data_IF_798913985742
#
_entry.id   IF_798913985742
#
_cell.length_a   1.000
_cell.length_b   1.000
_cell.length_c   1.000
_cell.angle_alpha   90.00
_cell.angle_beta   90.00
_cell.angle_gamma   90.00
#
_symmetry.space_group_name_H-M   'P 1'
#
loop_
_entity.id
_entity.type
_entity.pdbx_description
1 polymer ?
#
# COMPACT_ATOMS: atom_id res chain seq x y z
N UNK A 1 14.27 0.64 9.73
CA UNK A 1 14.19 0.15 8.23
C UNK A 1 13.75 1.34 7.46
N UNK A 2 12.74 2.28 7.51
CA UNK A 2 11.63 3.47 7.14
C UNK A 2 12.68 4.08 7.00
N UNK A 3 13.60 4.97 7.49
CA UNK A 3 14.70 5.96 7.36
C UNK A 3 16.13 5.59 6.50
N UNK A 4 16.10 4.37 6.42
CA UNK A 4 16.86 3.58 5.55
C UNK A 4 16.53 3.23 4.07
N UNK A 5 15.41 2.99 3.90
CA UNK A 5 14.51 3.26 2.70
C UNK A 5 14.91 4.54 2.00
N UNK A 6 14.33 5.50 3.03
CA UNK A 6 14.33 6.97 2.60
C UNK A 6 15.66 7.45 2.05
N UNK A 7 16.68 6.93 2.66
CA UNK A 7 18.19 7.52 2.36
C UNK A 7 18.52 6.63 1.10
N UNK A 8 18.50 5.32 1.16
CA UNK A 8 18.24 5.61 -0.14
C UNK A 8 17.62 5.03 -1.14
N UNK A 9 16.09 6.45 -1.49
CA UNK A 9 15.27 6.61 -2.30
C UNK A 9 14.53 5.73 -2.51
N UNK A 10 13.97 4.98 -2.24
CA UNK A 10 13.16 3.43 -2.47
C UNK A 10 11.54 4.22 -1.97
N UNK A 11 10.76 3.57 -2.68
CA UNK A 11 9.32 4.33 -3.30
C UNK A 11 8.73 4.01 -1.46
N UNK A 12 8.68 3.17 -0.87
CA UNK A 12 7.70 3.08 0.26
C UNK A 12 8.71 1.78 1.06
N UNK A 13 8.01 2.10 2.11
CA UNK A 13 7.86 0.62 3.32
C UNK A 13 6.68 -0.32 3.44
N UNK A 14 6.69 -1.31 3.65
CA UNK A 14 5.11 -1.85 4.21
C UNK A 14 4.99 -1.92 5.71
N UNK A 15 4.22 -1.34 6.39
CA UNK A 15 3.82 -1.90 8.16
C UNK A 15 2.75 -2.86 7.85
N UNK A 16 2.66 -3.79 9.35
CA UNK A 16 2.15 -5.05 9.28
C UNK A 16 2.17 -5.78 8.64
N UNK A 17 3.75 -6.37 8.25
CA UNK A 17 3.92 -7.61 7.53
C UNK A 17 4.12 -8.51 8.97
N UNK A 18 4.14 -8.45 10.32
CA UNK A 18 3.84 -9.33 11.21
C UNK A 18 2.55 -9.60 11.15
N UNK A 19 2.04 -9.08 12.57
CA UNK A 19 0.80 -9.05 13.12
C UNK A 19 -0.01 -7.71 12.43
N UNK A 20 -1.35 -7.96 12.11
CA UNK A 20 -1.77 -7.18 11.21
C UNK A 20 -2.66 -5.78 12.04
N UNK A 21 -2.49 -6.51 13.41
CA UNK A 21 -3.51 -5.49 14.40
C UNK A 21 -2.14 -4.21 14.50
N UNK A 22 -0.77 -4.65 14.59
CA UNK A 22 -0.36 -3.81 14.90
C UNK A 22 0.27 -2.59 13.71
N UNK A 23 -0.18 -2.96 12.58
CA UNK A 23 0.45 -2.50 10.91
C UNK A 23 -0.12 -0.85 10.94
N UNK A 24 -1.28 -0.41 11.69
CA UNK A 24 -1.95 1.34 11.54
C UNK A 24 -0.42 1.76 12.70
N UNK A 25 -0.03 1.43 13.60
CA UNK A 25 1.32 1.63 14.85
C UNK A 25 2.39 1.74 14.13
N UNK A 26 2.85 0.63 13.73
CA UNK A 26 3.98 0.32 12.99
C UNK A 26 3.72 1.67 11.53
N UNK A 27 3.23 1.51 10.43
CA UNK A 27 2.37 2.82 9.70
C UNK A 27 2.96 4.04 10.33
N UNK A 28 2.19 4.36 11.48
CA UNK A 28 2.77 5.84 12.47
C UNK A 28 4.03 5.90 11.99
N UNK A 29 4.89 5.09 13.11
CA UNK A 29 5.88 4.80 13.05
C UNK A 29 6.74 5.64 11.89
N UNK A 30 6.96 4.56 11.17
CA UNK A 30 7.15 4.93 9.70
C UNK A 30 6.89 6.18 9.33
N UNK A 31 5.65 6.76 9.30
CA UNK A 31 5.37 8.12 8.89
C UNK A 31 6.21 9.53 9.77
N UNK A 32 6.07 8.80 11.00
CA UNK A 32 7.15 10.15 11.80
C UNK A 32 8.43 10.02 11.50
N UNK A 33 9.18 8.91 11.08
CA UNK A 33 10.34 8.85 10.81
C UNK A 33 11.13 8.85 9.51
N UNK A 34 10.16 9.51 8.45
CA UNK A 34 10.55 9.85 6.89
C UNK A 34 9.32 10.83 6.33
N UNK A 35 10.10 11.48 5.76
CA UNK A 35 9.62 12.85 5.32
C UNK A 35 8.99 12.84 3.68
N UNK A 36 9.50 11.33 2.85
CA UNK A 36 8.84 11.12 1.32
C UNK A 36 8.66 10.26 1.30
N UNK A 37 9.14 9.12 1.67
CA UNK A 37 8.61 7.84 1.75
C UNK A 37 7.75 7.77 1.64
N UNK A 38 6.60 6.87 0.75
CA UNK A 38 5.66 6.15 1.06
C UNK A 38 5.30 5.25 2.34
N UNK A 39 3.84 5.05 3.03
CA UNK A 39 3.72 3.97 3.91
C UNK A 39 2.78 3.37 3.35
N UNK A 40 3.26 2.08 2.89
CA UNK A 40 1.86 0.88 2.33
C UNK A 40 1.63 0.44 4.07
N UNK A 41 0.26 0.48 4.48
CA UNK A 41 -0.09 -0.26 5.31
C UNK A 41 -0.84 -1.92 4.68
N UNK A 42 -0.44 -2.66 5.41
CA UNK A 42 -1.23 -4.12 5.21
C UNK A 42 -2.24 -4.18 6.25
N UNK A 43 -3.72 -4.14 6.16
CA UNK A 43 -4.87 -4.11 6.48
C UNK A 43 -5.59 -5.42 6.27
N UNK A 44 -5.70 -6.27 7.28
CA UNK A 44 -6.36 -7.31 6.94
C UNK A 44 -8.01 -7.03 7.29
N UNK A 45 -8.72 -7.46 5.94
CA UNK A 45 -9.85 -7.31 6.34
C UNK A 45 -11.10 -8.43 6.95
N UNK A 46 -11.96 -8.04 7.04
CA UNK A 46 -13.08 -8.73 8.40
C UNK A 46 -12.75 -9.19 9.62
N UNK A 47 -11.84 -8.29 9.94
CA UNK A 47 -11.66 -8.28 11.56
C UNK A 47 -12.00 -7.12 12.41
N UNK A 48 -11.93 -6.01 11.62
CA UNK A 48 -12.66 -4.74 12.27
C UNK A 48 -14.10 -4.29 11.39
N UNK A 49 -14.09 -3.66 11.54
CA UNK A 49 -15.66 -2.78 10.80
C UNK A 49 -14.77 -1.81 10.00
N UNK A 50 -15.10 -1.80 8.35
CA UNK A 50 -14.60 -1.46 7.57
C UNK A 50 -14.71 0.47 7.75
N UNK A 51 -15.50 0.84 8.24
CA UNK A 51 -15.46 1.82 8.32
C UNK A 51 -14.05 2.37 9.58
N UNK A 52 -14.18 1.75 10.63
CA UNK A 52 -12.84 1.78 11.78
C UNK A 52 -11.97 2.04 10.84
N UNK A 53 -11.47 0.88 9.96
CA UNK A 53 -10.53 0.65 9.30
C UNK A 53 -10.31 1.97 8.36
N UNK A 54 -11.30 2.50 8.32
CA UNK A 54 -11.23 3.72 7.22
C UNK A 54 -10.92 5.03 8.03
N UNK A 55 -11.29 5.48 9.15
CA UNK A 55 -10.79 6.36 10.31
C UNK A 55 -9.46 6.21 10.45
N UNK A 56 -9.37 4.82 11.09
CA UNK A 56 -7.63 4.80 11.52
C UNK A 56 -6.59 4.92 10.00
N UNK A 57 -6.81 4.62 8.85
CA UNK A 57 -6.23 4.98 7.27
C UNK A 57 -6.05 6.54 6.94
N UNK A 58 -7.79 7.42 7.06
CA UNK A 58 -7.47 8.15 6.98
C UNK A 58 -6.98 9.97 8.19
N UNK A 59 -6.76 9.36 9.43
CA UNK A 59 -5.88 9.38 10.44
C UNK A 59 -4.45 9.31 9.78
N UNK A 60 -3.78 8.06 9.82
CA UNK A 60 -2.51 8.03 9.18
C UNK A 60 -1.96 9.04 7.98
N UNK A 61 -2.51 8.83 6.97
CA UNK A 61 -2.74 9.89 5.90
C UNK A 61 -2.82 11.11 5.87
N UNK A 62 -3.27 11.82 6.81
CA UNK A 62 -3.19 13.31 7.63
C UNK A 62 -2.01 13.38 8.53
N UNK A 63 -1.15 12.45 9.24
CA UNK A 63 -0.50 11.88 9.66
C UNK A 63 0.94 11.93 8.86
N UNK A 64 0.87 11.30 7.80
CA UNK A 64 1.54 11.61 6.96
C UNK A 64 1.90 12.65 5.38
N UNK A 65 1.14 13.37 5.52
CA UNK A 65 0.44 14.06 4.32
C UNK A 65 0.69 13.65 2.91
N UNK A 66 -0.20 12.73 2.94
CA UNK A 66 -0.67 12.36 1.97
C UNK A 66 -0.32 11.04 1.03
N UNK A 67 0.88 10.31 2.07
CA UNK A 67 1.71 9.08 1.91
C UNK A 67 1.11 8.05 2.00
N UNK A 68 -0.18 7.58 2.39
CA UNK A 68 -0.51 6.34 2.55
C UNK A 68 -0.84 6.01 1.44
N UNK A 69 -0.34 4.38 1.11
CA UNK A 69 -1.56 3.33 0.26
C UNK A 69 -1.50 1.90 0.91
N UNK A 70 -2.73 1.85 1.03
CA UNK A 70 -3.23 0.47 1.55
C UNK A 70 -3.19 -0.51 0.85
N UNK A 71 -2.22 -1.78 1.45
CA UNK A 71 -2.52 -3.06 1.05
C UNK A 71 -3.78 -3.83 1.65
N UNK A 72 -4.90 -3.96 0.87
CA UNK A 72 -6.05 -4.47 1.65
C UNK A 72 -5.76 -6.08 1.65
N UNK A 73 -5.79 -6.79 2.50
CA UNK A 73 -5.78 -8.12 2.28
C UNK A 73 -6.87 -8.51 2.71
N UNK A 74 -7.43 -9.52 1.91
CA UNK A 74 -8.93 -10.37 1.72
C UNK A 74 -8.49 -11.15 2.71
N UNK A 75 -7.26 -12.25 3.53
CA UNK A 75 -7.31 -13.04 4.39
C UNK A 75 -8.26 -13.93 3.87
N UNK A 76 -8.75 -14.75 4.78
CA UNK A 76 -9.49 -15.85 4.41
C UNK A 76 -11.31 -15.43 4.35
N UNK A 77 -11.66 -14.31 3.51
CA UNK A 77 -12.76 -13.91 3.16
C UNK A 77 -13.18 -14.68 1.99
N UNK A 78 -14.30 -14.81 1.49
CA UNK A 78 -14.99 -14.91 0.05
C UNK A 78 -15.02 -13.97 -0.10
N UNK A 79 -15.11 -14.36 -1.81
CA UNK A 79 -15.40 -12.60 -2.63
C UNK A 79 -16.65 -11.99 -2.49
N UNK A 80 -17.60 -12.03 -2.82
CA UNK A 80 -18.35 -11.43 -2.00
C UNK A 80 -18.06 -10.63 -1.15
N UNK A 81 -17.66 -11.35 0.28
CA UNK A 81 -17.63 -10.50 1.30
C UNK A 81 -16.52 -9.27 1.24
N UNK A 82 -14.99 -9.78 1.09
CA UNK A 82 -14.08 -8.88 0.66
C UNK A 82 -14.35 -7.99 -0.42
N UNK A 83 -15.57 -7.93 -1.21
CA UNK A 83 -15.56 -7.10 -2.49
C UNK A 83 -16.65 -5.71 -1.46
N UNK A 84 -17.77 -6.47 -0.52
CA UNK A 84 -18.75 -5.42 -0.12
C UNK A 84 -17.78 -4.57 0.64
N UNK A 85 -16.61 -5.32 1.98
CA UNK A 85 -15.85 -4.66 2.84
C UNK A 85 -14.82 -3.75 1.96
N UNK A 86 -14.48 -3.83 0.72
CA UNK A 86 -13.58 -3.02 0.04
C UNK A 86 -14.42 -1.73 -0.42
N UNK A 87 -15.51 -2.27 -0.84
CA UNK A 87 -16.41 -1.22 -1.39
C UNK A 87 -16.95 0.02 -0.22
N UNK A 88 -17.19 -0.42 1.10
CA UNK A 88 -17.43 0.17 2.04
C UNK A 88 -16.13 1.07 2.61
N UNK A 89 -15.25 0.09 2.87
CA UNK A 89 -13.40 0.91 3.00
C UNK A 89 -13.46 2.13 2.05
N UNK A 90 -13.61 2.69 0.77
CA UNK A 90 -13.57 3.16 -0.21
C UNK A 90 -14.49 4.15 -0.04
N UNK A 91 -15.34 3.62 -0.07
CA UNK A 91 -16.49 4.98 0.27
C UNK A 91 -16.57 5.53 1.27
N UNK A 92 -16.47 5.23 2.32
CA UNK A 92 -15.95 5.96 3.87
C UNK A 92 -14.81 6.73 3.65
N UNK A 93 -13.79 6.39 2.99
CA UNK A 93 -12.81 7.00 2.63
C UNK A 93 -12.87 8.32 1.69
N UNK A 94 -13.98 8.07 0.79
CA UNK A 94 -14.41 9.06 -0.52
C UNK A 94 -14.80 10.55 0.71
N UNK A 95 -14.94 11.27 -0.49
CA UNK A 95 -15.54 13.08 0.35
C UNK A 95 -17.33 12.91 0.13
N UNK A 96 -17.72 12.07 -0.11
CA UNK A 96 -19.15 11.77 -0.40
C UNK A 96 -19.35 11.20 1.23
N UNK A 97 -21.00 11.45 2.00
CA UNK A 97 -21.59 10.89 2.96
C UNK A 97 -21.49 9.32 2.53
N UNK A 98 -21.40 8.37 3.82
CA UNK A 98 -21.40 6.92 3.30
C UNK A 98 -22.88 6.69 3.49
N UNK A 99 -23.09 5.74 2.56
CA UNK A 99 -24.45 5.04 2.11
C UNK A 99 -24.39 3.67 1.73
N UNK A 100 -24.23 2.46 2.38
CA UNK A 100 -23.88 1.38 1.35
C UNK A 100 -25.31 0.31 2.14
N UNK A 101 -25.58 -0.36 1.20
CA UNK A 101 -26.61 -1.69 1.47
C UNK A 101 -25.97 -2.69 0.19
N UNK A 102 -24.79 -3.25 0.95
CA UNK A 102 -24.32 -4.63 0.43
C UNK A 102 -24.66 -6.07 1.29
N UNK A 103 -24.17 -7.06 0.95
CA UNK A 103 -24.53 -8.52 1.20
C UNK A 103 -24.00 -8.93 2.47
N UNK A 104 -22.71 -8.17 2.95
CA UNK A 104 -21.86 -8.14 4.30
C UNK A 104 -22.71 -7.00 4.90
N UNK A 105 -22.66 -5.42 4.76
CA UNK A 105 -22.46 -4.35 5.15
C UNK A 105 -23.90 -3.46 4.99
N UNK A 106 -24.23 -3.00 6.16
CA UNK A 106 -25.25 -1.83 6.07
C UNK A 106 -24.94 -0.70 7.09
N UNK A 107 -24.57 0.57 5.81
CA UNK A 107 -24.10 1.40 6.59
C UNK A 107 -25.18 2.78 6.15
N UNK A 108 -25.57 3.16 7.04
CA UNK A 108 -26.08 2.69 8.84
C UNK A 108 -26.55 2.12 8.24
N UNK A 109 -26.26 1.69 9.84
CA UNK A 109 -27.24 0.57 10.61
C UNK A 109 -28.65 0.30 10.51
N UNK A 110 -29.59 -0.55 10.37
CA UNK A 110 -30.77 0.10 10.37
C UNK A 110 -31.28 0.29 11.69
N UNK A 111 -32.12 1.53 12.44
CA UNK A 111 -32.82 1.89 13.37
C UNK A 111 -33.63 1.14 13.42
N UNK A 112 -34.76 1.04 14.88
CA UNK A 112 -35.99 0.73 14.89
C UNK A 112 -36.83 1.19 13.92
N UNK A 113 -38.07 1.18 13.55
CA UNK A 113 -39.17 1.65 12.97
C UNK A 113 -39.65 2.94 13.13
N UNK A 114 -39.42 3.19 14.85
CA UNK A 114 -40.04 4.28 15.46
C UNK A 114 -38.83 5.48 15.81
N UNK A 115 -37.21 5.20 15.12
CA UNK A 115 -36.44 6.24 15.15
C UNK A 115 -35.94 6.99 13.62
N UNK A 116 -35.86 8.26 13.72
CA UNK A 116 -35.25 9.27 12.16
C UNK A 116 -33.94 8.80 12.14
N UNK A 117 -33.58 7.74 11.49
CA UNK A 117 -32.88 7.22 11.00
C UNK A 117 -31.61 8.30 10.17
N UNK A 118 -30.51 8.52 10.07
CA UNK A 118 -29.84 9.31 8.87
C UNK A 118 -29.84 8.24 7.95
N UNK A 119 -29.80 8.94 6.59
CA UNK A 119 -30.06 8.03 5.36
C UNK A 119 -28.39 8.10 4.96
N UNK A 120 -27.59 8.82 5.70
CA UNK A 120 -26.07 8.56 4.97
C UNK A 120 -25.20 9.25 6.73
N UNK A 121 -24.01 8.67 7.09
CA UNK A 121 -23.51 9.03 7.58
C UNK A 121 -21.86 9.67 7.24
N UNK A 122 -21.06 11.03 7.73
CA UNK A 122 -20.60 11.47 7.73
C UNK A 122 -19.55 10.80 8.25
N UNK A 123 -18.14 10.03 7.83
CA UNK A 123 -17.28 9.30 7.81
C UNK A 123 -16.18 10.49 8.30
N UNK A 124 -15.45 10.87 9.54
CA UNK A 124 -14.61 11.56 9.58
C UNK A 124 -13.17 11.20 10.36
N UNK A 125 -11.86 11.63 9.99
CA UNK A 125 -11.37 12.70 9.89
C UNK A 125 -11.04 12.38 8.06
N UNK A 126 -10.92 13.06 7.14
CA UNK A 126 -11.06 12.59 5.75
C UNK A 126 -9.18 12.38 5.53
N UNK A 127 -8.88 11.85 4.44
CA UNK A 127 -7.97 11.57 4.42
C UNK A 127 -7.18 12.66 3.43
N UNK A 128 -5.77 12.90 3.61
CA UNK A 128 -5.10 14.26 2.67
C UNK A 128 -5.29 14.16 1.75
N UNK A 129 -4.86 12.91 0.89
CA UNK A 129 -5.36 12.25 -0.43
C UNK A 129 -6.65 12.67 -0.71
N UNK A 130 -7.08 12.76 -2.41
CA UNK A 130 -7.78 12.81 -2.57
C UNK A 130 -8.62 11.48 -2.60
N UNK A 131 -7.84 10.41 -3.29
CA UNK A 131 -7.72 9.19 -3.49
C UNK A 131 -6.81 8.73 -2.88
N UNK A 132 -6.90 7.59 -1.62
CA UNK A 132 -5.40 6.59 -1.31
C UNK A 132 -5.56 5.39 -2.56
N UNK A 133 -4.49 5.62 -2.55
CA UNK A 133 -4.03 3.83 -3.20
C UNK A 133 -4.60 2.40 -2.87
N UNK A 134 -5.16 2.18 -3.61
CA UNK A 134 -5.45 0.61 -3.21
C UNK A 134 -4.45 -0.62 -3.73
N UNK A 135 -4.16 -1.75 -3.10
CA UNK A 135 -3.71 -2.55 -3.48
C UNK A 135 -4.31 -4.47 -3.16
N UNK A 136 -4.48 -4.74 -3.68
CA UNK A 136 -5.22 -6.50 -2.80
C UNK A 136 -4.46 -7.38 -3.13
N UNK A 137 -4.41 -8.17 -1.64
CA UNK A 137 -3.54 -9.32 -1.50
C UNK A 137 -3.79 -10.75 -0.99
N UNK A 138 -4.12 -11.88 -0.50
CA UNK A 138 -4.92 -12.88 -0.30
C UNK A 138 -5.79 -13.39 -1.28
N UNK A 139 -6.12 -14.55 -0.23
CA UNK A 139 -7.15 -15.54 -1.49
C UNK A 139 -7.87 -15.08 -2.58
N UNK A 140 -9.12 -14.12 -2.10
CA UNK A 140 -10.23 -13.38 -3.12
C UNK A 140 -9.36 -12.35 -3.73
N UNK A 141 -8.53 -11.62 -4.14
CA UNK A 141 -8.12 -11.03 -4.52
C UNK A 141 -7.92 -10.75 -5.93
N UNK A 142 -7.79 -11.65 -6.68
CA UNK A 142 -7.95 -12.22 -7.96
C UNK A 142 -9.26 -11.39 -8.48
N UNK A 143 -10.53 -11.95 -7.93
CA UNK A 143 -11.40 -11.86 -8.21
C UNK A 143 -12.16 -10.70 -7.91
N UNK A 144 -11.98 -9.90 -6.60
CA UNK A 144 -12.49 -8.82 -6.16
C UNK A 144 -11.69 -7.59 -7.31
N UNK A 145 -10.26 -7.78 -7.83
CA UNK A 145 -10.11 -7.20 -8.21
C UNK A 145 -10.65 -7.06 -10.12
N UNK A 146 -11.11 -7.87 -10.69
CA UNK A 146 -12.35 -7.91 -11.71
C UNK A 146 -12.94 -6.97 -11.77
N UNK A 147 -13.98 -6.92 -10.29
CA UNK A 147 -15.00 -6.20 -10.40
C UNK A 147 -14.90 -4.79 -9.84
N UNK A 148 -13.53 -4.82 -8.72
CA UNK A 148 -13.22 -2.95 -8.04
C UNK A 148 -12.32 -2.38 -9.52
N UNK A 149 -11.66 -3.17 -10.26
CA UNK A 149 -10.59 -2.56 -11.03
C UNK A 149 -9.21 -1.82 -9.97
N UNK A 150 -8.87 -2.68 -8.69
CA UNK A 150 -7.84 -2.47 -8.20
C UNK A 150 -6.70 -3.33 -8.06
N UNK A 151 -5.79 -3.29 -8.27
CA UNK A 151 -4.29 -3.93 -8.34
C UNK A 151 -4.36 -4.87 -7.58
N UNK A 152 -3.58 -5.80 -7.79
CA UNK A 152 -3.38 -6.95 -7.37
C UNK A 152 -1.84 -7.26 -6.94
N UNK A 153 -1.68 -7.39 -5.58
CA UNK A 153 0.05 -7.54 -5.66
C UNK A 153 -0.08 -9.01 -6.23
N UNK A 154 0.91 -9.53 -7.15
CA UNK A 154 1.28 -10.29 -8.20
C UNK A 154 2.94 -11.21 -7.28
N UNK A 155 2.61 -12.59 -6.79
CA UNK A 155 3.68 -12.98 -6.18
C UNK A 155 4.67 -13.87 -7.13
N UNK A 156 3.95 -14.39 -8.45
CA UNK A 156 4.30 -15.01 -9.17
C UNK A 156 4.55 -14.23 -10.59
N UNK A 157 5.45 -14.16 -11.38
CA UNK A 157 5.60 -13.13 -12.83
C UNK A 157 4.63 -13.58 -13.93
N UNK A 158 3.92 -14.74 -13.77
CA UNK A 158 3.05 -15.35 -14.77
C UNK A 158 1.74 -14.45 -14.67
N UNK A 159 1.49 -14.46 -13.28
CA UNK A 159 0.14 -13.39 -12.43
C UNK A 159 0.06 -12.01 -12.55
N UNK A 160 0.89 -11.81 -13.72
CA UNK A 160 0.24 -10.31 -13.66
C UNK A 160 -0.49 -10.37 -14.85
N UNK A 161 -1.44 -9.53 -14.86
CA UNK A 161 -2.50 -8.86 -15.89
C UNK A 161 -1.95 -7.87 -16.64
N UNK A 162 -1.93 -7.79 -18.04
CA UNK A 162 -1.52 -7.06 -18.82
C UNK A 162 -1.64 -5.42 -18.80
N UNK A 163 -3.14 -4.71 -18.52
CA UNK A 163 -3.21 -4.34 -18.85
C UNK A 163 -3.51 -2.82 -17.60
N UNK A 164 -2.67 -2.93 -16.64
CA UNK A 164 -3.08 -2.25 -15.58
C UNK A 164 -2.19 -1.26 -15.21
N UNK A 165 -2.10 0.51 -14.84
CA UNK A 165 -1.02 1.77 -14.87
C UNK A 165 -0.39 1.10 -13.93
N UNK A 166 -1.12 0.22 -12.73
CA UNK A 166 -0.02 0.15 -11.61
C UNK A 166 -0.14 -1.75 -11.26
N UNK A 167 0.90 -2.46 -11.28
CA UNK A 167 1.18 -3.58 -11.11
C UNK A 167 2.06 -3.97 -9.78
N UNK A 168 2.03 -3.75 -9.06
CA UNK A 168 2.68 -4.33 -6.96
C UNK A 168 3.04 -6.12 -7.74
N UNK A 169 4.46 -6.00 -7.37
CA UNK A 169 4.72 -7.62 -7.12
C UNK A 169 5.20 -7.77 -5.74
N UNK A 170 5.50 -9.22 -5.22
CA UNK A 170 6.37 -9.25 -3.83
C UNK A 170 7.90 -10.00 -4.68
N UNK A 171 8.71 -9.59 -4.02
CA UNK A 171 10.03 -10.78 -4.39
C UNK A 171 10.79 -11.00 -3.57
N UNK A 172 11.64 -12.37 -2.68
CA UNK A 172 12.37 -11.98 -1.92
C UNK A 172 13.54 -11.75 -2.57
N UNK A 173 14.50 -11.10 -1.70
CA UNK A 173 15.83 -10.98 -1.88
C UNK A 173 16.73 -11.60 -1.14
N UNK A 174 17.53 -12.43 -1.81
CA UNK A 174 18.49 -12.91 -1.08
C UNK A 174 20.15 -12.05 -0.83
N UNK A 175 20.15 -10.97 -1.02
CA UNK A 175 21.31 -10.22 -1.12
C UNK A 175 22.23 -10.16 -1.82
N UNK A 176 22.25 -11.10 -3.01
CA UNK A 176 23.20 -10.84 -3.71
C UNK A 176 22.73 -10.55 -5.35
N UNK A 177 23.78 -9.68 -5.63
CA UNK A 177 23.28 -8.87 -6.67
C UNK A 177 23.04 -9.29 -8.08
N UNK A 178 24.00 -10.44 -8.10
CA UNK A 178 23.61 -11.51 -9.27
C UNK A 178 22.57 -12.07 -9.68
N UNK A 179 21.46 -12.64 -8.00
CA UNK A 179 20.63 -13.47 -8.50
C UNK A 179 19.41 -12.04 -8.21
N UNK A 180 19.55 -11.34 -7.31
CA UNK A 180 18.64 -10.39 -7.06
C UNK A 180 18.64 -9.41 -8.39
N UNK A 181 19.17 -9.40 -9.19
CA UNK A 181 19.04 -9.03 -10.73
C UNK A 181 18.51 -9.74 -11.55
N UNK A 182 18.48 -10.79 -11.56
CA UNK A 182 17.65 -11.58 -12.60
C UNK A 182 16.34 -11.55 -11.93
N UNK A 183 16.06 -11.40 -10.64
CA UNK A 183 14.73 -11.62 -10.18
C UNK A 183 14.02 -9.96 -10.57
N UNK A 184 15.04 -8.86 -10.25
CA UNK A 184 14.51 -7.93 -10.27
C UNK A 184 13.84 -7.65 -12.17
N UNK A 185 14.88 -7.95 -13.00
CA UNK A 185 14.86 -8.29 -14.11
C UNK A 185 13.45 -8.73 -14.81
N UNK A 186 13.52 -10.57 -14.17
CA UNK A 186 12.37 -10.52 -14.50
C UNK A 186 11.33 -10.33 -14.22
N UNK A 187 10.58 -9.53 -13.17
CA UNK A 187 9.64 -8.66 -12.87
C UNK A 187 9.17 -7.46 -13.69
N UNK A 188 10.37 -6.60 -14.25
CA UNK A 188 10.34 -5.62 -14.72
C UNK A 188 10.00 -6.29 -16.46
N UNK A 189 10.52 -7.45 -16.89
CA UNK A 189 9.76 -8.09 -18.15
C UNK A 189 8.05 -8.35 -17.86
N UNK A 190 7.98 -8.58 -16.61
CA UNK A 190 6.61 -9.03 -16.66
C UNK A 190 5.71 -7.83 -16.15
N UNK A 191 6.30 -6.82 -16.57
CA UNK A 191 5.74 -5.64 -16.31
C UNK A 191 5.53 -4.94 -15.19
N UNK A 192 5.80 -5.70 -14.01
CA UNK A 192 5.87 -5.03 -12.53
C UNK A 192 6.05 -3.24 -12.58
N UNK A 193 5.45 -2.70 -11.84
CA UNK A 193 5.65 -0.93 -11.84
C UNK A 193 6.32 -0.60 -10.42
N UNK A 194 5.83 -1.96 -9.04
CA UNK A 194 5.92 -1.40 -8.05
C UNK A 194 7.07 -3.30 -7.18
N UNK A 195 8.04 -2.67 -7.00
CA UNK A 195 8.37 -4.71 -6.17
C UNK A 195 8.71 -4.28 -4.51
N UNK A 196 7.80 -4.84 -4.12
CA UNK A 196 7.48 -5.27 -2.82
C UNK A 196 8.81 -6.29 -2.33
N UNK A 197 9.83 -5.74 -1.83
CA UNK A 197 11.04 -6.44 -1.82
C UNK A 197 11.33 -7.24 -0.13
N UNK A 198 11.24 -8.68 -0.26
CA UNK A 198 11.06 -9.04 1.00
C UNK A 198 12.62 -8.65 1.18
N UNK A 199 13.30 -8.70 2.79
CA UNK A 199 14.75 -8.73 2.70
C UNK A 199 14.87 -9.81 3.80
N UNK A 200 16.35 -10.20 3.17
CA UNK A 200 17.00 -11.89 3.74
C UNK A 200 17.01 -11.95 5.41
N UNK A 201 16.31 -12.39 6.51
CA UNK A 201 17.00 -12.65 7.94
C UNK A 201 18.09 -12.31 8.38
N UNK A 202 18.59 -11.70 9.27
CA UNK A 202 20.20 -11.49 9.57
C UNK A 202 20.95 -10.61 8.65
N UNK A 203 20.25 -10.43 7.31
CA UNK A 203 21.28 -9.42 6.61
C UNK A 203 21.46 -8.13 7.07
N UNK A 204 22.99 -7.28 6.73
CA UNK A 204 22.95 -6.17 6.74
C UNK A 204 22.01 -5.14 5.63
N UNK A 205 20.76 -5.23 6.39
CA UNK A 205 19.94 -4.14 5.85
C UNK A 205 20.51 -2.75 4.81
N UNK A 206 21.01 -2.30 5.14
CA UNK A 206 21.93 -1.08 5.21
C UNK A 206 22.90 -1.21 3.62
N UNK A 207 23.63 -2.40 3.83
CA UNK A 207 24.37 -3.34 2.10
C UNK A 207 23.41 -3.43 1.31
N UNK A 208 22.10 -4.33 1.62
CA UNK A 208 21.20 -4.87 0.97
C UNK A 208 20.36 -3.69 -0.22
N UNK A 209 20.23 -2.54 0.69
CA UNK A 209 19.41 -1.52 0.60
C UNK A 209 20.29 -0.38 -0.81
N UNK A 210 21.77 -0.53 -0.11
CA UNK A 210 22.41 0.50 -1.12
C UNK A 210 22.61 -0.71 -2.49
N UNK A 211 22.89 -1.86 -2.46
CA UNK A 211 23.15 -2.53 -3.40
C UNK A 211 21.76 -2.63 -4.75
N UNK A 212 20.42 -2.61 -3.91
CA UNK A 212 19.74 -2.34 -4.79
C UNK A 212 19.22 -0.67 -5.35
N UNK A 213 19.80 -0.08 -5.02
CA UNK A 213 19.19 1.70 -4.78
C UNK A 213 20.24 1.35 -6.25
N UNK A 214 21.75 1.73 -5.91
CA UNK A 214 23.02 1.91 -6.72
C UNK A 214 22.80 0.95 -7.62
N UNK A 215 23.09 -0.63 -7.89
CA UNK A 215 22.80 -1.39 -9.38
C UNK A 215 21.82 -1.92 -9.73
N UNK A 216 21.06 -2.18 -8.50
CA UNK A 216 19.57 -2.78 -9.56
C UNK A 216 18.13 -1.85 -10.41
N UNK A 217 17.75 -0.69 -9.51
CA UNK A 217 16.66 0.04 -9.76
C UNK A 217 17.18 0.63 -11.18
N UNK A 218 18.97 1.31 -11.17
CA UNK A 218 18.73 1.90 -12.70
C UNK A 218 19.23 0.97 -13.89
N UNK A 219 18.92 -0.20 -13.16
CA UNK A 219 18.79 -1.35 -15.12
C UNK A 219 18.15 -1.41 -15.42
N UNK A 220 16.90 -1.40 -15.07
CA UNK A 220 15.44 -1.63 -15.23
C UNK A 220 15.03 -0.69 -15.28
N UNK A 221 14.98 0.61 -15.05
CA UNK A 221 14.35 1.69 -15.26
C UNK A 221 13.05 1.83 -14.72
N UNK A 222 13.45 1.34 -13.70
CA UNK A 222 12.18 1.41 -12.74
C UNK A 222 12.07 3.31 -12.04
N UNK A 223 10.63 3.79 -12.04
CA UNK A 223 10.54 4.72 -12.11
C UNK A 223 11.12 5.29 -10.33
N UNK A 224 12.04 5.83 -10.64
CA UNK A 224 12.32 6.38 -9.33
C UNK A 224 11.64 7.74 -8.92
N UNK A 225 11.61 7.57 -7.36
CA UNK A 225 10.51 8.28 -6.68
C UNK A 225 10.90 9.73 -7.30
N UNK A 226 10.11 10.54 -7.68
CA UNK A 226 10.07 11.79 -8.13
C UNK A 226 10.47 12.67 -7.35
N UNK A 227 11.48 13.36 -7.20
CA UNK A 227 12.57 14.37 -6.79
C UNK A 227 11.46 15.89 -6.56
N UNK A 228 10.54 15.54 -7.86
CA UNK A 228 9.54 16.80 -7.89
C UNK A 228 8.24 16.81 -6.84
N UNK A 229 7.95 15.62 -6.84
CA UNK A 229 7.53 16.13 -5.79
C UNK A 229 7.60 15.92 -4.08
N UNK A 230 8.82 16.29 -4.22
CA UNK A 230 10.03 16.63 -2.66
C UNK A 230 9.00 18.37 -2.52
N UNK A 231 8.41 18.43 -1.63
CA UNK A 231 8.57 20.07 -1.37
C UNK A 231 9.65 20.20 -0.58
N UNK A 232 10.89 19.53 0.40
CA UNK A 232 11.67 19.53 1.10
C UNK A 232 12.27 21.06 0.27
N UNK A 233 12.55 21.51 1.64
CA UNK A 233 13.90 22.89 0.87
C UNK A 233 15.34 22.32 0.30
N UNK A 234 15.55 21.00 1.13
CA UNK A 234 16.64 20.65 0.66
C UNK A 234 16.38 19.26 0.12
N UNK A 235 17.11 18.84 -1.24
CA UNK A 235 16.80 17.91 -1.71
C UNK A 235 17.77 17.10 -1.40
N UNK A 236 17.13 15.91 -1.00
CA UNK A 236 17.95 14.70 -0.79
C UNK A 236 19.12 13.92 -1.93
N UNK A 237 20.35 13.76 -0.94
CA UNK A 237 21.50 13.64 -2.08
C UNK A 237 21.11 12.47 -3.41
N UNK A 238 20.97 12.38 -4.28
CA UNK A 238 20.79 11.22 -5.14
C UNK A 238 22.20 10.31 -5.15
N UNK A 239 21.46 9.32 -4.69
CA UNK A 239 22.83 7.82 -5.33
C UNK A 239 23.21 8.04 -6.65
N UNK A 240 24.26 8.91 -7.13
CA UNK A 240 24.31 8.86 -8.94
C UNK A 240 24.37 10.52 -9.06
N UNK A 241 24.06 11.57 -8.18
CA UNK A 241 24.75 12.95 -9.00
C UNK A 241 26.15 13.14 -8.94
N UNK A 242 26.66 12.29 -8.20
CA UNK A 242 27.82 12.58 -8.66
C UNK A 242 28.73 14.16 -8.18
N UNK A 243 27.39 14.19 -6.93
CA UNK A 243 27.98 15.68 -5.91
C UNK A 243 28.58 14.82 -4.26
N UNK A 244 29.13 14.42 -4.24
CA UNK A 244 29.95 14.29 -2.95
C UNK A 244 30.94 15.24 -2.60
#
# INVERSE_FOLDING_TARGET
MARLAEAHGLFGVVAGTGDPRTAITAAVYASTATDFTRVIVRVLLGQEHPVTIAEEVAVLDNVNNGRTVVLADTGDLGESDAADEIAVLREALGNRPLQHEGPRWKVPAGLPANATAPKAIAVTPKPAQLEIPFWLTGGAAGEVAKSSQLAVLARDAQSTSVERSVQPASAAITGTLEEDRETVIAWAAAGATHLLLELPEGAHHEGVLAMISRYLAPEVAMPHFPRVMSTSKVPLPWPGDGRG
#
